data_IF_640514452301
#
_entry.id   IF_640514452301
#
_cell.length_a   1.000
_cell.length_b   1.000
_cell.length_c   1.000
_cell.angle_alpha   90.00
_cell.angle_beta   90.00
_cell.angle_gamma   90.00
#
_symmetry.space_group_name_H-M   'P 1'
#
loop_
_entity.id
_entity.type
_entity.pdbx_description
1 polymer ?
#
# COMPACT_ATOMS: atom_id res chain seq x y z
N UNK A 1 1.09 -1.37 -14.73
CA UNK A 1 1.05 -1.38 -13.42
C UNK A 1 2.55 -1.47 -12.67
N UNK A 2 2.97 -1.07 -11.65
CA UNK A 2 4.13 -0.69 -11.03
C UNK A 2 4.11 -0.82 -9.62
N UNK A 3 5.35 -1.97 -9.76
CA UNK A 3 5.32 -2.58 -8.19
C UNK A 3 7.22 -1.92 -7.63
N UNK A 4 6.93 -0.97 -6.38
CA UNK A 4 7.70 -0.72 -5.54
C UNK A 4 8.33 -1.67 -3.71
N UNK A 5 9.51 -2.21 -3.96
CA UNK A 5 10.13 -2.72 -3.15
C UNK A 5 10.69 -1.58 -2.37
N UNK A 6 10.58 -2.06 -0.74
CA UNK A 6 11.20 -0.77 -0.03
C UNK A 6 12.05 -2.00 0.60
N UNK A 7 13.28 -1.20 1.80
CA UNK A 7 13.79 -2.08 2.46
C UNK A 7 13.55 -2.90 3.35
N UNK A 8 12.83 -2.67 3.84
CA UNK A 8 11.83 -2.89 5.58
C UNK A 8 11.16 -4.34 4.78
N UNK A 9 11.39 -4.85 3.50
CA UNK A 9 10.23 -6.17 3.40
C UNK A 9 8.77 -5.43 3.01
N UNK A 10 8.39 -4.31 3.22
CA UNK A 10 7.11 -3.99 2.09
C UNK A 10 7.22 -3.78 0.64
N UNK A 11 6.31 -3.98 -0.09
CA UNK A 11 6.21 -4.16 -1.30
C UNK A 11 4.83 -3.69 -1.30
N UNK A 12 4.90 -2.76 -2.69
CA UNK A 12 3.37 -1.74 -3.09
C UNK A 12 2.86 -1.89 -4.24
N UNK A 13 2.22 -2.64 -4.99
CA UNK A 13 1.79 -2.25 -6.37
C UNK A 13 0.78 -1.67 -6.39
N UNK A 14 0.75 -0.60 -7.27
CA UNK A 14 -0.56 0.08 -8.40
C UNK A 14 -0.53 -0.39 -9.68
N UNK A 15 -1.49 0.04 -9.66
CA UNK A 15 -2.43 -0.41 -11.06
C UNK A 15 -3.60 -0.32 -11.38
N UNK A 16 -4.13 0.30 -12.65
CA UNK A 16 -5.21 0.83 -13.00
C UNK A 16 -6.06 -0.65 -13.29
N UNK A 17 -7.34 -0.45 -12.83
CA UNK A 17 -8.82 -1.52 -12.90
C UNK A 17 -8.37 -1.45 -14.99
N UNK A 18 -8.83 -2.53 -15.87
CA UNK A 18 -9.03 -2.63 -17.00
C UNK A 18 -10.35 -2.65 -17.59
N UNK A 19 -11.56 -2.61 -16.69
CA UNK A 19 -13.05 -2.86 -16.94
C UNK A 19 -13.66 -1.40 -15.89
N UNK A 20 -13.15 -0.44 -15.19
CA UNK A 20 -13.48 0.40 -14.56
C UNK A 20 -12.38 1.16 -14.16
N UNK A 21 -12.75 2.29 -13.81
CA UNK A 21 -11.96 4.04 -13.80
C UNK A 21 -11.42 3.69 -12.66
N UNK A 22 -11.27 2.86 -11.86
CA UNK A 22 -10.35 2.49 -10.48
C UNK A 22 -8.76 2.50 -10.36
N UNK A 23 -8.33 2.56 -9.94
CA UNK A 23 -6.77 2.26 -9.37
C UNK A 23 -7.04 1.91 -8.08
N UNK A 24 -6.10 0.31 -8.69
CA UNK A 24 -6.37 -0.64 -7.48
C UNK A 24 -4.84 -0.81 -6.98
N UNK A 25 -4.65 -1.05 -5.40
CA UNK A 25 -3.50 -1.20 -4.85
C UNK A 25 -3.31 -2.46 -4.41
N UNK A 26 -2.37 -2.81 -4.02
CA UNK A 26 -1.90 -4.42 -3.04
C UNK A 26 -0.49 -4.06 -2.31
N UNK A 27 -0.90 -4.49 -1.10
CA UNK A 27 0.98 -4.06 -0.32
C UNK A 27 0.54 -5.26 0.50
N UNK A 28 2.25 -5.71 0.85
CA UNK A 28 2.39 -6.74 1.77
C UNK A 28 3.90 -5.91 2.54
N UNK A 29 3.74 -6.57 3.65
CA UNK A 29 5.26 -6.51 4.62
C UNK A 29 5.68 -7.69 4.97
N UNK A 30 6.68 -8.17 4.45
CA UNK A 30 7.54 -10.02 4.73
C UNK A 30 8.77 -9.23 5.89
N UNK A 31 8.15 -9.62 7.22
CA UNK A 31 9.10 -9.53 8.23
C UNK A 31 10.31 -9.79 8.26
N UNK A 32 11.13 -9.66 8.94
CA UNK A 32 12.35 -10.69 9.23
C UNK A 32 12.02 -11.63 10.19
N UNK A 33 12.56 -12.84 9.91
CA UNK A 33 12.51 -14.24 10.86
C UNK A 33 12.44 -14.14 12.48
N UNK A 34 12.91 -12.73 12.88
CA UNK A 34 13.30 -12.60 14.03
C UNK A 34 11.90 -12.01 14.93
N UNK A 35 11.50 -11.16 13.98
CA UNK A 35 10.37 -10.55 14.65
C UNK A 35 8.96 -10.80 14.15
N UNK A 36 8.76 -11.22 15.60
CA UNK A 36 7.44 -12.40 16.10
C UNK A 36 6.30 -11.23 16.41
N UNK A 37 6.65 -9.94 16.85
CA UNK A 37 5.31 -9.03 17.23
C UNK A 37 4.14 -8.60 16.10
N UNK A 38 3.45 -9.36 15.89
CA UNK A 38 2.23 -8.91 15.11
C UNK A 38 1.78 -8.10 15.07
N UNK A 39 1.41 -7.19 16.29
CA UNK A 39 1.02 -6.14 16.67
C UNK A 39 2.23 -4.74 15.96
N UNK A 40 3.03 -5.15 16.37
CA UNK A 40 4.17 -4.18 15.62
C UNK A 40 3.84 -3.99 14.24
N UNK A 41 3.92 -4.92 13.51
CA UNK A 41 4.52 -5.15 12.08
C UNK A 41 3.03 -4.94 11.20
N UNK A 42 1.68 -4.92 11.96
CA UNK A 42 0.44 -4.86 11.22
C UNK A 42 0.05 -3.10 11.63
N UNK A 43 1.00 -2.47 12.56
CA UNK A 43 1.19 -0.86 12.90
C UNK A 43 2.14 -0.74 11.20
N UNK A 44 2.90 -0.79 11.51
CA UNK A 44 4.31 -0.37 10.28
C UNK A 44 3.56 -0.83 9.10
N UNK A 45 2.93 -1.64 8.57
CA UNK A 45 1.91 -2.26 7.45
C UNK A 45 0.94 -0.80 7.32
N UNK A 46 -0.03 -0.82 8.72
CA UNK A 46 -1.30 0.56 8.05
C UNK A 46 -0.04 1.85 8.09
N UNK A 47 0.75 1.99 8.41
CA UNK A 47 1.77 3.48 8.79
C UNK A 47 2.45 3.26 6.86
N UNK A 48 2.79 2.25 6.56
CA UNK A 48 3.13 2.30 5.07
C UNK A 48 2.00 2.56 4.27
N UNK A 49 0.65 1.67 4.22
CA UNK A 49 0.03 1.87 3.19
C UNK A 49 -0.73 3.56 3.15
N UNK A 50 -0.87 4.04 4.32
CA UNK A 50 -1.15 5.17 4.59
C UNK A 50 -0.11 6.17 4.35
N UNK A 51 1.12 5.98 3.94
CA UNK A 51 2.02 7.06 3.34
C UNK A 51 2.40 6.50 1.81
N UNK A 52 2.22 5.67 1.38
CA UNK A 52 2.32 5.39 -0.31
C UNK A 52 0.78 6.22 -0.38
N UNK A 53 -0.65 5.99 0.07
CA UNK A 53 -1.80 6.50 -0.69
C UNK A 53 -1.77 7.93 -0.51
N UNK A 54 -1.03 8.44 0.38
CA UNK A 54 -0.90 10.32 0.79
C UNK A 54 -0.22 10.60 -0.41
N UNK A 55 1.11 9.71 -0.52
CA UNK A 55 2.43 10.67 -1.60
C UNK A 55 2.06 10.10 -2.75
N UNK A 56 1.94 8.73 -3.39
CA UNK A 56 1.68 8.52 -4.32
C UNK A 56 0.18 8.89 -5.42
N UNK A 57 -0.51 8.89 -4.81
CA UNK A 57 -2.03 8.73 -5.46
C UNK A 57 -2.30 10.43 -4.57
N UNK A 58 -1.86 11.11 -3.94
CA UNK A 58 -2.52 11.91 -3.20
C UNK A 58 -4.52 12.31 -3.58
N UNK A 59 -4.43 11.42 -2.54
CA UNK A 59 -6.38 11.19 -3.21
C UNK A 59 -6.94 12.67 -2.88
N UNK A 60 -6.59 13.67 -1.99
CA UNK A 60 -6.78 14.71 -2.07
C UNK A 60 -6.95 15.93 -3.30
N UNK A 61 -5.86 16.08 -3.46
CA UNK A 61 -5.39 16.69 -4.74
C UNK A 61 -5.71 16.25 -6.05
N UNK A 62 -6.02 14.99 -5.96
CA UNK A 62 -6.33 14.38 -7.11
C UNK A 62 -8.13 13.83 -7.37
N UNK A 63 -8.84 14.24 -6.19
CA UNK A 63 -9.95 13.90 -5.99
C UNK A 63 -10.51 12.19 -5.51
N UNK A 64 -9.22 11.21 -5.40
CA UNK A 64 -9.55 9.91 -5.75
C UNK A 64 -10.59 9.84 -4.48
N UNK A 65 -11.48 8.86 -4.55
CA UNK A 65 -12.40 8.44 -3.79
C UNK A 65 -12.44 7.16 -3.39
N UNK A 66 -12.20 6.70 -1.71
CA UNK A 66 -12.10 5.57 -1.50
C UNK A 66 -13.15 4.63 -1.75
N UNK A 67 -12.85 2.88 -2.41
CA UNK A 67 -14.05 2.41 -2.16
C UNK A 67 -14.12 1.13 -2.32
N UNK A 68 -14.30 0.36 -1.02
CA UNK A 68 -13.88 -0.94 -0.74
C UNK A 68 -15.07 -1.92 -1.78
N UNK A 69 -13.66 -3.06 -1.57
CA UNK A 69 -14.59 -4.61 -2.87
C UNK A 69 -15.44 -4.82 -2.41
#
# INVERSE_FOLDING_TARGET
MITFSFENGFVATLRTSGTEPKIKYYTELCASPTEKDRTKLHEILKEMVEGILAEFLQPEVHGLIPREN
#
